data_IF_439704372562
#
_entry.id   IF_439704372562
#
_cell.length_a   1.000
_cell.length_b   1.000
_cell.length_c   1.000
_cell.angle_alpha   90.00
_cell.angle_beta   90.00
_cell.angle_gamma   90.00
#
_symmetry.space_group_name_H-M   'P 1'
#
loop_
_entity.id
_entity.type
_entity.pdbx_description
1 polymer ?
#
# COMPACT_ATOMS: atom_id res chain seq x y z
N UNK A 1 7.01 14.56 -4.63
CA UNK A 1 6.36 15.43 -3.25
C UNK A 1 6.12 16.56 -4.18
N UNK A 2 5.57 17.40 -3.22
CA UNK A 2 4.98 18.41 -3.13
C UNK A 2 5.96 19.36 -3.12
N UNK A 3 6.05 20.59 -3.83
CA UNK A 3 6.86 22.01 -3.74
C UNK A 3 6.66 22.42 -2.41
N UNK A 4 5.63 22.46 -2.27
CA UNK A 4 5.17 23.76 -0.88
C UNK A 4 4.55 22.46 0.31
N UNK A 5 4.69 22.50 1.69
CA UNK A 5 4.07 22.44 2.94
C UNK A 5 3.05 22.59 2.71
N UNK A 6 1.59 21.82 3.38
CA UNK A 6 0.32 21.53 3.06
C UNK A 6 0.05 21.92 4.41
N UNK A 7 -0.81 23.05 5.70
CA UNK A 7 -0.69 22.86 7.23
C UNK A 7 -2.05 21.71 7.25
N UNK A 8 -2.17 21.34 6.51
CA UNK A 8 -3.75 20.12 6.59
C UNK A 8 -2.75 18.99 6.80
N UNK A 9 -1.59 18.53 6.35
CA UNK A 9 -0.82 17.46 5.85
C UNK A 9 0.34 17.23 6.64
N UNK A 10 0.74 16.08 7.72
CA UNK A 10 1.96 16.06 7.91
C UNK A 10 2.72 15.27 7.31
N UNK A 11 3.93 15.24 6.84
CA UNK A 11 4.99 14.49 6.18
C UNK A 11 5.87 13.92 6.89
N UNK A 12 5.63 12.46 6.73
CA UNK A 12 6.56 11.41 7.70
C UNK A 12 7.12 10.81 7.31
N UNK A 13 8.52 10.53 7.23
CA UNK A 13 9.84 9.89 6.46
C UNK A 13 9.74 8.79 7.51
N UNK A 14 10.19 7.54 7.30
CA UNK A 14 11.08 6.35 7.76
C UNK A 14 11.64 5.77 6.96
N UNK A 15 12.81 6.32 7.11
CA UNK A 15 14.33 5.69 6.24
C UNK A 15 14.86 4.31 6.89
N UNK A 16 15.10 3.24 6.65
CA UNK A 16 15.80 2.18 7.25
C UNK A 16 17.24 1.96 6.84
N UNK A 17 17.67 2.97 7.01
CA UNK A 17 19.19 3.58 7.50
C UNK A 17 19.60 3.58 6.14
N UNK A 18 19.51 3.68 5.17
CA UNK A 18 20.05 4.45 4.04
C UNK A 18 21.25 4.92 3.71
N UNK A 19 22.43 4.53 3.00
CA UNK A 19 23.53 5.32 2.65
C UNK A 19 24.17 5.69 1.37
N UNK A 20 22.87 6.42 0.85
CA UNK A 20 22.77 6.23 -0.45
C UNK A 20 23.25 8.01 -0.52
N UNK A 21 23.28 9.24 0.52
CA UNK A 21 22.72 10.62 0.32
C UNK A 21 21.47 10.60 1.32
N UNK A 22 19.95 9.51 1.11
CA UNK A 22 18.96 9.81 1.51
C UNK A 22 18.70 10.67 2.54
N UNK A 23 19.54 10.59 3.75
CA UNK A 23 19.22 10.90 5.33
C UNK A 23 19.28 12.22 4.84
N UNK A 24 20.56 12.45 4.31
CA UNK A 24 20.82 14.26 4.14
C UNK A 24 19.96 15.08 3.58
N UNK A 25 19.41 14.18 2.08
CA UNK A 25 18.11 15.00 1.68
C UNK A 25 16.95 15.15 2.54
N UNK A 26 16.78 13.97 3.44
CA UNK A 26 15.24 14.38 4.24
C UNK A 26 15.75 15.12 5.23
N UNK A 27 16.84 15.67 6.27
CA UNK A 27 17.17 16.83 6.90
C UNK A 27 16.92 17.71 6.00
N UNK A 28 17.46 18.28 5.16
CA UNK A 28 17.49 19.26 4.46
C UNK A 28 16.09 19.92 3.95
N UNK A 29 15.20 19.16 3.74
CA UNK A 29 13.31 19.31 3.20
C UNK A 29 12.84 20.17 4.36
N UNK A 30 12.38 20.57 3.79
CA UNK A 30 11.53 21.83 4.47
C UNK A 30 10.14 21.64 4.53
N UNK A 31 9.75 20.77 4.18
CA UNK A 31 8.59 19.94 4.10
C UNK A 31 8.43 18.74 5.07
N UNK A 32 9.55 17.92 5.02
CA UNK A 32 9.53 16.99 5.96
C UNK A 32 9.22 17.08 8.06
N UNK A 33 8.08 16.88 8.16
CA UNK A 33 7.69 17.25 9.21
C UNK A 33 8.67 16.06 10.71
N UNK A 34 8.08 15.01 10.31
CA UNK A 34 9.21 14.32 11.12
C UNK A 34 9.65 13.21 10.81
N UNK A 35 11.26 12.77 11.10
CA UNK A 35 11.40 11.75 10.56
C UNK A 35 12.34 10.92 11.21
N UNK A 36 12.27 9.31 11.16
CA UNK A 36 13.31 8.41 11.57
C UNK A 36 14.11 7.71 10.63
N UNK A 37 15.65 7.53 10.82
CA UNK A 37 16.74 7.10 9.95
C UNK A 37 17.03 5.71 10.99
N UNK A 38 16.63 4.29 10.68
CA UNK A 38 17.40 3.60 11.81
C UNK A 38 17.36 1.92 10.87
N UNK A 39 18.51 1.01 10.93
CA UNK A 39 18.05 -0.23 10.03
C UNK A 39 16.22 -0.62 9.96
N UNK A 40 15.78 -1.46 9.78
CA UNK A 40 14.66 -1.60 9.60
C UNK A 40 13.82 -3.01 9.01
N UNK A 41 13.63 -4.28 9.33
CA UNK A 41 13.00 -4.97 8.64
C UNK A 41 12.26 -5.44 7.58
N UNK A 42 12.76 -3.98 6.50
CA UNK A 42 11.87 -4.11 5.29
C UNK A 42 10.48 -3.12 5.36
N UNK A 43 10.02 -2.78 4.36
CA UNK A 43 8.79 -1.63 4.12
C UNK A 43 7.45 -1.57 5.06
N UNK A 44 7.28 -3.00 5.35
CA UNK A 44 6.17 -3.24 6.32
C UNK A 44 6.64 -2.95 8.16
N UNK A 45 7.79 -2.76 8.15
CA UNK A 45 8.70 -2.53 9.09
C UNK A 45 8.47 -0.96 9.68
N UNK A 46 8.83 -0.22 8.26
CA UNK A 46 8.95 1.15 8.20
C UNK A 46 7.55 1.65 8.26
N UNK A 47 6.97 0.97 7.86
CA UNK A 47 5.21 1.34 7.71
C UNK A 47 4.26 1.32 9.26
N UNK A 48 4.55 0.17 9.63
CA UNK A 48 4.39 0.29 10.76
C UNK A 48 4.81 0.90 12.15
N UNK A 49 6.35 1.64 11.72
CA UNK A 49 6.65 2.36 12.65
C UNK A 49 6.33 4.14 12.70
N UNK A 50 6.02 4.29 10.89
CA UNK A 50 5.35 5.62 10.82
C UNK A 50 3.98 5.50 11.26
N UNK A 51 3.21 4.59 11.56
CA UNK A 51 1.95 4.43 12.23
C UNK A 51 1.96 4.92 13.59
N UNK A 52 3.05 4.52 14.52
CA UNK A 52 3.33 4.80 15.53
C UNK A 52 3.81 6.21 15.85
N UNK A 53 4.72 7.10 14.59
CA UNK A 53 5.06 8.54 14.53
C UNK A 53 4.35 9.29 14.61
N UNK A 54 2.87 8.76 13.61
CA UNK A 54 1.90 9.73 12.82
C UNK A 54 0.56 10.12 13.95
N UNK A 55 0.69 11.55 13.83
CA UNK A 55 -0.36 11.95 14.64
C UNK A 55 -1.93 12.22 13.94
N UNK A 56 -1.79 12.23 12.43
CA UNK A 56 -3.16 12.58 11.43
C UNK A 56 -3.58 11.37 12.02
N UNK A 57 -5.05 11.04 11.94
CA UNK A 57 -5.99 10.23 11.83
C UNK A 57 -6.30 9.20 10.60
N UNK A 58 -5.89 9.87 9.26
CA UNK A 58 -5.68 9.20 8.47
C UNK A 58 -4.30 8.92 7.92
N UNK A 59 -4.09 8.15 7.55
CA UNK A 59 -2.37 7.71 6.90
C UNK A 59 -2.80 7.23 5.68
N UNK A 60 -1.69 7.76 4.76
CA UNK A 60 -1.60 7.24 3.50
C UNK A 60 -0.35 6.90 3.24
N UNK A 61 0.17 5.69 2.41
CA UNK A 61 1.58 5.55 2.40
C UNK A 61 2.24 5.48 0.81
N UNK A 62 2.80 6.41 1.05
CA UNK A 62 3.87 6.30 -0.67
C UNK A 62 5.46 5.75 -0.14
N UNK A 63 5.56 4.86 -1.09
CA UNK A 63 7.10 4.57 -1.04
C UNK A 63 8.27 5.55 -1.91
N UNK A 64 9.52 5.03 -1.52
CA UNK A 64 10.81 6.35 -2.27
C UNK A 64 10.65 6.51 -3.55
N UNK A 65 9.60 5.64 -4.62
CA UNK A 65 9.59 5.80 -5.64
C UNK A 65 8.52 6.19 -6.66
N UNK A 66 7.26 6.18 -5.09
CA UNK A 66 5.86 6.57 -5.52
C UNK A 66 5.63 8.23 -5.45
N UNK A 67 4.79 8.74 -6.44
CA UNK A 67 4.62 10.20 -6.25
C UNK A 67 2.86 10.28 -6.39
N UNK A 68 2.25 11.04 -5.75
CA UNK A 68 0.74 11.52 -6.14
C UNK A 68 0.50 12.11 -7.29
N UNK A 69 -0.29 11.50 -8.04
CA UNK A 69 -0.84 11.44 -9.73
C UNK A 69 -0.97 12.87 -9.89
N UNK A 70 -1.00 14.06 -9.31
CA UNK A 70 -1.61 15.77 -9.34
C UNK A 70 -1.63 16.18 -7.94
N UNK A 71 -1.49 17.84 -8.28
CA UNK A 71 -1.54 18.35 -7.22
C UNK A 71 -3.21 19.02 -6.60
N UNK A 72 -4.14 18.04 -6.93
CA UNK A 72 -5.11 17.94 -6.95
C UNK A 72 -5.75 16.90 -6.02
N UNK A 73 -5.10 15.95 -5.63
CA UNK A 73 -5.07 14.67 -5.51
C UNK A 73 -5.98 14.90 -3.68
N UNK A 74 -5.19 15.50 -3.23
CA UNK A 74 -5.59 16.14 -1.67
C UNK A 74 -7.30 16.53 -1.59
N UNK A 75 -7.14 17.61 -2.51
CA UNK A 75 -8.54 18.03 -2.79
C UNK A 75 -9.48 17.45 -3.25
N UNK A 76 -9.60 16.29 -3.74
CA UNK A 76 -10.24 15.28 -4.07
C UNK A 76 -10.08 14.17 -3.04
N UNK A 77 -9.99 13.72 -2.33
CA UNK A 77 -10.34 13.16 -1.25
C UNK A 77 -10.10 13.40 -0.03
N UNK A 78 -9.65 14.54 0.81
CA UNK A 78 -10.21 14.76 2.15
C UNK A 78 -11.68 15.02 2.31
N UNK A 79 -12.09 15.75 1.87
CA UNK A 79 -13.79 15.42 1.74
C UNK A 79 -14.40 13.88 2.16
N UNK A 80 -13.88 13.16 1.81
CA UNK A 80 -14.48 11.55 1.97
C UNK A 80 -13.54 10.82 2.69
N UNK A 81 -12.53 11.94 3.53
CA UNK A 81 -11.75 11.31 4.95
C UNK A 81 -12.75 11.76 6.21
N UNK A 82 -13.73 11.34 6.35
CA UNK A 82 -14.84 11.62 7.46
C UNK A 82 -15.35 10.28 7.96
N UNK A 83 -16.49 10.54 9.41
CA UNK A 83 -16.62 9.77 10.37
C UNK A 83 -17.25 8.47 9.44
N UNK A 84 -17.61 8.53 8.39
CA UNK A 84 -18.54 7.37 7.69
C UNK A 84 -17.40 6.19 6.92
N UNK A 85 -15.88 6.53 6.82
CA UNK A 85 -15.53 5.49 6.09
C UNK A 85 -14.46 4.95 7.21
N UNK A 86 -13.82 4.19 6.62
CA UNK A 86 -12.47 3.40 7.25
C UNK A 86 -11.34 3.47 6.49
N UNK A 87 -11.73 3.20 5.59
CA UNK A 87 -10.68 2.99 4.05
C UNK A 87 -11.23 4.28 2.86
N UNK A 88 -10.47 4.73 2.31
CA UNK A 88 -10.92 6.04 1.00
C UNK A 88 -10.01 5.67 0.13
N UNK A 89 -10.12 4.96 -1.10
CA UNK A 89 -9.23 4.51 -1.67
C UNK A 89 -9.64 5.05 -3.47
N UNK A 90 -8.69 5.21 -4.27
CA UNK A 90 -9.12 5.42 -5.47
C UNK A 90 -7.72 4.51 -6.64
N UNK A 91 -7.81 5.09 -7.60
CA UNK A 91 -7.15 4.66 -8.81
C UNK A 91 -6.03 4.93 -9.12
N UNK A 92 -5.08 4.63 -9.75
CA UNK A 92 -3.47 4.77 -9.96
C UNK A 92 -3.25 5.14 -11.42
N UNK A 93 -2.12 5.99 -11.80
CA UNK A 93 -1.02 5.89 -12.89
C UNK A 93 -0.44 4.88 -12.69
N UNK A 94 -0.17 4.33 -13.72
CA UNK A 94 0.95 3.14 -14.74
C UNK A 94 2.30 3.63 -15.66
N UNK A 95 2.99 3.64 -15.48
CA UNK A 95 4.16 3.67 -16.75
C UNK A 95 3.97 2.68 -17.34
N UNK A 96 3.63 2.61 -19.08
CA UNK A 96 3.60 2.23 -20.41
C UNK A 96 5.21 1.81 -20.65
N UNK A 97 5.53 0.93 -21.41
CA UNK A 97 6.71 0.63 -21.80
C UNK A 97 7.09 1.92 -22.73
N UNK A 98 6.66 2.40 -23.22
CA UNK A 98 6.84 4.09 -23.88
C UNK A 98 7.14 5.31 -23.09
N UNK A 99 6.97 5.28 -21.74
CA UNK A 99 6.83 6.13 -20.64
C UNK A 99 5.76 6.86 -20.48
N UNK A 100 4.63 6.42 -21.48
CA UNK A 100 3.41 7.53 -20.85
C UNK A 100 2.43 6.47 -19.85
N UNK A 101 1.88 7.70 -19.29
CA UNK A 101 1.41 7.00 -18.12
C UNK A 101 -0.23 6.59 -18.76
N UNK A 102 -0.65 5.50 -18.55
CA UNK A 102 -2.29 4.92 -18.04
C UNK A 102 -3.14 4.89 -17.04
N UNK A 103 -4.21 5.35 -16.54
CA UNK A 103 -5.22 5.02 -15.72
C UNK A 103 -5.62 3.10 -15.11
N UNK A 104 -5.07 2.75 -14.22
CA UNK A 104 -5.41 1.93 -13.78
C UNK A 104 -6.82 1.68 -12.55
N UNK A 105 -8.00 1.48 -13.20
CA UNK A 105 -8.85 1.72 -12.01
C UNK A 105 -8.53 0.67 -10.81
N UNK A 106 -8.97 1.27 -9.67
CA UNK A 106 -9.54 0.06 -8.46
C UNK A 106 -10.36 -1.13 -8.83
N UNK A 107 -10.48 -1.85 -7.77
CA UNK A 107 -11.38 -3.05 -7.72
C UNK A 107 -12.02 -2.42 -6.77
N UNK A 108 -13.68 -2.98 -6.56
CA UNK A 108 -14.43 -3.27 -5.30
C UNK A 108 -13.83 -4.14 -4.58
N UNK A 109 -13.42 -3.70 -3.69
CA UNK A 109 -13.42 -4.72 -2.14
C UNK A 109 -14.12 -6.16 -2.15
N UNK A 110 -13.71 -6.53 -2.06
CA UNK A 110 -14.47 -8.61 -2.08
C UNK A 110 -13.44 -9.55 -1.33
N UNK A 111 -13.94 -10.65 -1.67
CA UNK A 111 -13.17 -11.73 -0.68
C UNK A 111 -12.43 -12.80 -2.06
N UNK A 112 -11.18 -11.92 -2.37
CA UNK A 112 -10.30 -12.23 -3.52
C UNK A 112 -9.06 -12.78 -2.89
N UNK A 113 -7.93 -13.53 -4.21
CA UNK A 113 -6.76 -14.62 -3.44
C UNK A 113 -5.89 -12.86 -4.01
N UNK A 114 -5.69 -12.07 -4.26
CA UNK A 114 -4.98 -10.98 -4.67
C UNK A 114 -5.39 -9.67 -4.13
N UNK A 115 -5.12 -8.35 -4.04
CA UNK A 115 -4.91 -7.31 -3.67
C UNK A 115 -5.69 -6.96 -4.45
N UNK A 116 -6.70 -5.72 -4.40
CA UNK A 116 -8.05 -5.12 -5.22
C UNK A 116 -7.77 -3.45 -5.17
N UNK A 117 -6.75 -3.16 -4.75
CA UNK A 117 -6.53 -2.12 -5.43
C UNK A 117 -5.20 -1.68 -4.95
N UNK A 118 -4.57 -0.30 -5.20
CA UNK A 118 -2.72 -0.28 -4.97
C UNK A 118 -2.87 0.27 -3.24
N UNK A 119 -2.11 0.10 -2.42
CA UNK A 119 -2.41 0.74 -1.11
C UNK A 119 -1.72 2.29 -1.53
N UNK A 120 -1.20 2.20 -1.87
CA UNK A 120 -0.31 4.01 -2.36
C UNK A 120 -1.30 4.68 -3.30
N UNK A 121 -2.83 4.51 -3.10
CA UNK A 121 -4.33 4.62 -3.27
C UNK A 121 -5.06 4.36 -2.59
N UNK A 122 -4.81 4.42 -1.08
CA UNK A 122 -5.58 3.84 -0.30
C UNK A 122 -5.42 4.84 1.06
N UNK A 123 -6.37 6.08 1.78
CA UNK A 123 -6.02 6.58 2.83
C UNK A 123 -6.63 5.28 4.15
N UNK A 124 -6.20 4.91 4.69
CA UNK A 124 -6.05 4.50 5.87
C UNK A 124 -6.70 4.89 7.02
N UNK A 125 -7.83 4.77 7.96
CA UNK A 125 -7.58 5.43 9.48
C UNK A 125 -6.30 4.89 10.24
N UNK A 126 -5.75 5.99 10.97
CA UNK A 126 -4.73 5.51 11.69
C UNK A 126 -5.08 3.91 12.85
N UNK A 127 -6.00 4.41 13.26
CA UNK A 127 -6.83 3.31 14.38
C UNK A 127 -6.71 1.85 13.61
N UNK A 128 -7.02 1.96 12.42
CA UNK A 128 -7.17 0.78 12.00
C UNK A 128 -5.70 0.17 11.82
N UNK A 129 -4.63 1.00 11.39
CA UNK A 129 -3.56 0.79 10.89
C UNK A 129 -3.11 0.26 12.83
N UNK A 130 -3.13 0.37 13.92
CA UNK A 130 -2.91 0.26 14.90
C UNK A 130 -3.87 -0.63 15.32
N UNK A 131 -5.06 -1.14 15.03
CA UNK A 131 -5.39 -2.31 15.22
C UNK A 131 -5.07 -3.38 14.76
N UNK A 132 -4.67 -3.50 13.28
CA UNK A 132 -4.39 -4.39 12.37
C UNK A 132 -3.01 -3.81 11.82
N UNK A 133 -1.67 -4.22 12.36
CA UNK A 133 -0.37 -3.73 12.30
C UNK A 133 -0.11 -4.66 11.16
N UNK A 134 0.64 -4.43 9.69
CA UNK A 134 1.31 -4.98 9.15
C UNK A 134 2.17 -6.18 9.69
N UNK A 135 1.76 -7.57 9.12
CA UNK A 135 2.52 -8.93 9.42
C UNK A 135 4.17 -8.78 8.95
N UNK A 136 4.95 -8.46 9.28
CA UNK A 136 6.49 -7.88 8.66
C UNK A 136 6.90 -9.57 8.70
N UNK A 137 6.70 -10.76 8.77
CA UNK A 137 6.88 -11.97 8.38
C UNK A 137 6.46 -12.16 7.17
N UNK A 138 5.36 -11.39 5.89
CA UNK A 138 5.29 -11.48 5.15
C UNK A 138 5.90 -10.06 4.39
N UNK A 139 6.91 -10.48 3.15
CA UNK A 139 7.66 -9.13 2.50
C UNK A 139 7.22 -8.69 1.65
N UNK A 140 5.57 -9.16 0.83
CA UNK A 140 4.97 -8.92 -0.56
C UNK A 140 3.74 -8.82 -0.03
N UNK A 141 3.24 -9.03 0.99
CA UNK A 141 1.72 -9.56 0.69
C UNK A 141 0.87 -9.03 2.11
N UNK A 142 1.99 -8.12 2.82
CA UNK A 142 1.22 -7.92 4.21
C UNK A 142 0.21 -6.67 4.20
N UNK A 143 0.28 -5.67 3.04
CA UNK A 143 -1.19 -4.84 2.38
C UNK A 143 -2.14 -5.91 2.01
N UNK A 144 -1.96 -6.56 1.50
CA UNK A 144 -3.01 -7.69 0.64
C UNK A 144 -4.09 -8.43 2.28
N UNK A 145 -3.18 -8.93 3.09
CA UNK A 145 -3.61 -9.46 4.39
C UNK A 145 -3.93 -8.21 5.29
N UNK A 146 -3.74 -7.15 5.31
CA UNK A 146 -4.39 -6.34 6.03
C UNK A 146 -5.75 -5.81 5.42
N UNK A 147 -5.83 -5.59 4.15
CA UNK A 147 -6.82 -5.12 3.53
C UNK A 147 -7.98 -6.20 3.26
N UNK A 148 -7.78 -7.47 3.18
CA UNK A 148 -8.35 -8.46 3.56
C UNK A 148 -9.03 -8.67 4.87
N UNK A 149 -8.33 -8.33 5.60
CA UNK A 149 -8.91 -8.54 7.41
C UNK A 149 -10.14 -7.34 7.47
N UNK A 150 -9.64 -6.33 6.70
CA UNK A 150 -10.37 -5.52 7.24
C UNK A 150 -11.64 -5.37 6.81
N UNK A 151 -11.42 -6.10 5.21
CA UNK A 151 -12.57 -6.25 4.03
C UNK A 151 -13.80 -7.69 5.04
N UNK A 152 -13.25 -8.48 5.58
CA UNK A 152 -13.81 -9.81 6.18
C UNK A 152 -14.45 -8.79 7.57
N UNK A 153 -14.10 -7.91 8.05
CA UNK A 153 -14.02 -7.42 9.66
C UNK A 153 -15.44 -6.37 9.36
N UNK A 154 -15.85 -6.44 7.94
CA UNK A 154 -16.69 -5.59 7.73
C UNK A 154 -16.71 -3.76 7.78
N UNK A 155 -15.69 -3.10 7.64
CA UNK A 155 -15.28 -2.09 7.51
C UNK A 155 -15.25 -1.37 6.51
N UNK A 156 -15.99 0.25 6.26
CA UNK A 156 -16.41 0.56 5.65
C UNK A 156 -15.40 1.38 4.30
N UNK A 157 -15.57 0.97 2.99
CA UNK A 157 -14.59 1.44 2.18
C UNK A 157 -15.24 2.11 1.12
N UNK A 158 -14.87 3.09 1.16
CA UNK A 158 -15.44 4.12 -0.14
C UNK A 158 -14.11 4.49 -1.23
N UNK A 159 -15.03 4.39 -2.50
CA UNK A 159 -14.31 4.48 -3.42
C UNK A 159 -14.45 6.05 -4.08
N UNK A 160 -13.71 6.77 -4.75
CA UNK A 160 -13.16 7.84 -5.80
C UNK A 160 -12.54 7.33 -6.98
N UNK A 161 -12.99 7.88 -8.03
CA UNK A 161 -12.19 7.59 -9.40
C UNK A 161 -11.78 8.54 -9.67
N UNK A 162 -10.38 8.32 -8.76
CA UNK A 162 -9.32 9.62 -9.29
C UNK A 162 -8.03 8.97 -8.59
N UNK A 163 -7.11 8.99 -9.97
CA UNK A 163 -5.45 8.33 -9.73
C UNK A 163 -5.02 9.49 -8.39
N UNK A 164 -4.38 8.32 -7.24
CA UNK A 164 -4.17 8.84 -6.00
C UNK A 164 -2.54 9.41 -6.80
N UNK A 165 -1.90 7.80 -7.38
CA UNK A 165 -0.69 7.89 -7.24
C UNK A 165 -0.01 7.35 -8.77
N UNK A 166 1.56 7.91 -8.91
CA UNK A 166 1.76 7.33 -9.83
C UNK A 166 2.81 6.09 -9.16
N UNK A 167 2.14 4.82 -9.56
CA UNK A 167 2.65 3.74 -9.08
C UNK A 167 4.17 2.99 -9.89
N UNK A 168 4.96 3.13 -8.87
CA UNK A 168 6.85 3.00 -9.54
C UNK A 168 6.36 0.92 -9.82
N UNK A 169 6.69 0.55 -11.44
CA UNK A 169 6.88 -0.67 -11.50
C UNK A 169 7.91 -0.97 -11.58
N UNK A 170 9.32 -0.55 -10.71
CA UNK A 170 10.80 -1.45 -10.05
C UNK A 170 10.37 -1.77 -9.20
N UNK A 171 9.60 -1.57 -8.33
CA UNK A 171 9.27 -2.08 -7.01
C UNK A 171 9.73 -3.67 -6.63
N UNK A 172 10.05 -3.70 -5.52
CA UNK A 172 10.46 -5.89 -5.23
C UNK A 172 9.48 -6.65 -5.50
N UNK A 173 8.23 -6.06 -5.22
CA UNK A 173 7.33 -6.87 -5.88
C UNK A 173 6.78 -7.98 -7.28
N UNK A 174 7.11 -6.76 -8.04
CA UNK A 174 7.30 -6.83 -9.46
C UNK A 174 8.15 -8.21 -9.88
N UNK A 175 9.43 -7.99 -9.25
CA UNK A 175 10.85 -8.40 -9.56
C UNK A 175 10.68 -10.31 -8.78
N UNK A 176 9.49 -10.54 -7.75
CA UNK A 176 9.38 -11.76 -6.76
C UNK A 176 8.07 -12.46 -7.20
N UNK A 177 7.44 -12.05 -7.85
CA UNK A 177 6.12 -12.40 -8.30
C UNK A 177 6.02 -14.05 -8.09
N UNK A 178 6.81 -15.11 -7.76
CA UNK A 178 6.03 -16.78 -7.21
C UNK A 178 6.37 -16.34 -5.48
N UNK A 179 6.88 -15.34 -5.08
CA UNK A 179 6.93 -15.30 -3.62
C UNK A 179 5.85 -14.91 -3.42
N UNK A 180 5.38 -13.50 -3.95
CA UNK A 180 4.53 -13.17 -3.76
C UNK A 180 2.94 -13.75 -4.28
N UNK A 181 3.07 -14.61 -4.83
CA UNK A 181 1.93 -15.68 -5.19
C UNK A 181 1.50 -16.47 -3.40
N UNK A 182 2.81 -17.08 -3.11
CA UNK A 182 3.22 -18.20 -1.85
C UNK A 182 2.99 -17.12 -0.75
N UNK A 183 2.97 -16.21 -0.89
CA UNK A 183 2.42 -15.22 0.64
C UNK A 183 0.89 -15.17 0.68
N UNK A 184 0.37 -14.94 -0.60
CA UNK A 184 -0.87 -14.42 -1.04
C UNK A 184 -2.13 -15.97 -0.64
N UNK A 185 -1.58 -16.85 -1.10
CA UNK A 185 -2.01 -18.59 -0.61
C UNK A 185 -1.68 -18.76 0.95
N UNK A 186 -0.42 -18.05 1.71
CA UNK A 186 -0.50 -18.33 3.26
C UNK A 186 -1.48 -17.40 3.62
N UNK A 187 -1.93 -16.34 3.08
CA UNK A 187 -2.91 -15.05 3.89
C UNK A 187 -3.78 -15.81 3.67
N UNK A 188 -4.71 -16.46 2.10
CA UNK A 188 -5.65 -16.98 2.31
C UNK A 188 -6.27 -18.20 2.99
N UNK A 189 -5.04 -19.03 3.88
CA UNK A 189 -5.23 -20.48 4.34
C UNK A 189 -5.30 -19.34 5.85
N UNK A 190 -4.94 -18.29 6.35
CA UNK A 190 -5.13 -18.08 7.50
C UNK A 190 -6.51 -16.93 7.85
N UNK A 191 -7.18 -16.70 6.57
CA UNK A 191 -8.06 -15.75 6.86
C UNK A 191 -9.19 -15.67 6.49
N UNK A 192 -10.05 -16.93 5.56
CA UNK A 192 -10.92 -17.80 5.09
C UNK A 192 -11.03 -19.14 5.44
N UNK A 193 -12.06 -18.94 5.65
CA UNK A 193 -13.26 -20.87 5.67
C UNK A 193 -12.26 -21.59 4.90
N UNK A 194 -12.60 -22.87 5.07
CA UNK A 194 -12.48 -24.01 4.31
C UNK A 194 -12.90 -24.08 3.04
N UNK A 195 -14.51 -23.39 3.20
CA UNK A 195 -15.36 -23.52 1.67
C UNK A 195 -14.63 -22.17 1.24
N UNK A 196 -14.51 -21.05 1.63
CA UNK A 196 -13.73 -20.18 0.82
C UNK A 196 -12.03 -20.46 -0.12
N UNK A 197 -11.92 -21.22 1.01
CA UNK A 197 -10.32 -21.80 0.75
C UNK A 197 -9.79 -22.77 -0.90
N UNK A 198 -11.23 -23.30 -0.79
CA UNK A 198 -11.61 -24.46 -2.05
C UNK A 198 -11.96 -23.38 -2.91
N UNK A 199 -12.45 -22.53 -3.07
CA UNK A 199 -13.13 -21.36 -3.39
C UNK A 199 -12.03 -20.51 -4.51
N UNK A 200 -11.09 -19.89 -3.61
CA UNK A 200 -10.35 -19.13 -3.86
C UNK A 200 -8.39 -20.00 -4.38
N UNK A 201 -8.56 -21.05 -3.66
CA UNK A 201 -6.71 -21.34 -3.81
C UNK A 201 -6.42 -22.32 -4.95
N UNK A 202 -7.55 -22.83 -5.74
CA UNK A 202 -7.45 -23.56 -7.11
C UNK A 202 -6.15 -22.92 -8.01
N UNK A 203 -7.23 -21.79 -8.59
CA UNK A 203 -6.54 -20.37 -9.53
C UNK A 203 -5.51 -19.64 -8.79
N UNK A 204 -5.38 -19.83 -7.58
CA UNK A 204 -3.74 -19.16 -6.80
C UNK A 204 -2.84 -20.30 -7.21
N UNK A 205 -2.82 -21.41 -6.76
CA UNK A 205 -1.91 -22.62 -7.21
C UNK A 205 -1.86 -22.96 -8.51
N UNK A 206 -2.74 -22.63 -9.47
CA UNK A 206 -2.27 -22.97 -10.78
C UNK A 206 -1.65 -21.79 -11.49
N UNK A 207 -1.73 -20.57 -11.05
CA UNK A 207 -0.99 -19.24 -11.20
C UNK A 207 0.29 -19.62 -10.43
N UNK A 208 0.91 -19.85 -9.44
CA UNK A 208 1.56 -20.42 -9.12
C UNK A 208 2.36 -20.94 -9.59
N UNK A 209 1.98 -22.57 -9.88
CA UNK A 209 2.95 -23.43 -10.62
C UNK A 209 3.23 -22.69 -11.74
N UNK A 210 2.19 -21.96 -12.75
CA UNK A 210 2.59 -21.63 -14.00
C UNK A 210 3.98 -21.05 -13.82
N UNK A 211 4.37 -20.17 -12.63
CA UNK A 211 5.54 -19.04 -12.72
C UNK A 211 6.95 -19.54 -12.28
N UNK A 212 6.39 -21.31 -11.85
CA UNK A 212 7.63 -21.74 -11.27
C UNK A 212 8.08 -22.59 -12.30
N UNK A 213 6.91 -22.92 -13.68
CA UNK A 213 7.57 -23.53 -15.01
C UNK A 213 8.15 -23.02 -15.50
N UNK A 214 8.25 -21.30 -15.66
CA UNK A 214 8.59 -20.23 -17.02
C UNK A 214 10.07 -20.01 -16.46
N UNK A 215 10.20 -19.97 -15.17
CA UNK A 215 11.96 -19.97 -14.28
C UNK A 215 12.74 -20.96 -14.87
N UNK A 216 12.50 -22.25 -15.03
CA UNK A 216 13.77 -23.02 -16.09
C UNK A 216 13.38 -23.13 -17.90
#
# INVERSE_FOLDING_TARGET
MWANKRPDVEYLVVDGGSTDGSLELIEQSPVIDRYVSEPDGGIYDAMNKAVQLASAPWIIYMNAGDVFAGEDVLRHFMPLLNAEADVVYGDIMKPRADGSLYLKAAHKPGNYHKMFFCHQAAFTRRRLLSKYPFDTSLKLSADFLLYKQLYLAGYRFVYHPHAVAVFDTQGASNRQRSRGLAENISVIRRTDSLFEQIRLLPRLYFTYLMTLIRRK
#
